data_IF_289611219813
#
_entry.id   IF_289611219813
#
_cell.length_a   1.000
_cell.length_b   1.000
_cell.length_c   1.000
_cell.angle_alpha   90.00
_cell.angle_beta   90.00
_cell.angle_gamma   90.00
#
_symmetry.space_group_name_H-M   'P 1'
#
loop_
_entity.id
_entity.type
_entity.pdbx_description
1 polymer ?
#
# COMPACT_ATOMS: atom_id res chain seq x y z
N UNK A 1 9.84 -32.31 -8.06
CA UNK A 1 10.73 -32.74 -9.17
C UNK A 1 11.89 -31.10 -8.81
N UNK A 2 13.43 -31.74 -8.70
CA UNK A 2 14.18 -30.14 -8.36
C UNK A 2 14.49 -29.93 -10.20
N UNK A 3 14.84 -28.93 -10.04
CA UNK A 3 15.46 -28.37 -11.45
C UNK A 3 16.96 -29.08 -12.08
N UNK A 4 17.44 -29.99 -11.47
CA UNK A 4 18.57 -30.45 -11.40
C UNK A 4 17.98 -31.88 -12.36
N UNK A 5 16.71 -32.35 -12.14
CA UNK A 5 16.15 -33.61 -12.48
C UNK A 5 15.12 -33.40 -13.86
N UNK A 6 15.43 -31.60 -14.28
CA UNK A 6 14.65 -31.41 -15.62
C UNK A 6 15.63 -31.63 -16.98
N UNK A 7 15.46 -31.79 -18.10
CA UNK A 7 15.99 -31.31 -19.26
C UNK A 7 16.25 -30.48 -20.02
N UNK A 8 17.84 -29.94 -20.66
CA UNK A 8 17.61 -28.76 -20.93
C UNK A 8 16.43 -27.96 -21.87
N UNK A 9 15.33 -28.45 -22.33
CA UNK A 9 14.53 -28.42 -23.25
C UNK A 9 13.33 -27.65 -21.77
N UNK A 10 12.85 -28.53 -21.33
CA UNK A 10 12.29 -28.28 -20.11
C UNK A 10 12.19 -26.82 -19.28
N UNK A 11 14.18 -26.75 -18.99
CA UNK A 11 14.57 -25.35 -18.25
C UNK A 11 14.33 -24.21 -19.69
N UNK A 12 14.85 -24.27 -20.79
CA UNK A 12 14.63 -23.16 -21.51
C UNK A 12 12.82 -22.95 -21.37
N UNK A 13 11.92 -23.76 -21.76
CA UNK A 13 10.46 -23.44 -21.32
C UNK A 13 10.38 -22.82 -20.53
N UNK A 14 10.64 -23.28 -19.13
CA UNK A 14 10.64 -22.02 -18.43
C UNK A 14 11.19 -21.17 -17.68
N UNK A 15 12.71 -20.84 -18.34
CA UNK A 15 13.17 -19.78 -18.24
C UNK A 15 12.08 -19.01 -19.22
N UNK A 16 12.25 -18.84 -20.35
CA UNK A 16 10.78 -18.21 -20.96
C UNK A 16 10.00 -17.72 -20.52
N UNK A 17 8.87 -18.73 -20.11
CA UNK A 17 7.66 -18.41 -19.64
C UNK A 17 7.96 -17.45 -18.31
N UNK A 18 9.12 -17.14 -17.29
CA UNK A 18 9.43 -16.83 -16.37
C UNK A 18 9.64 -15.45 -16.93
N UNK A 19 10.61 -15.11 -18.14
CA UNK A 19 11.03 -13.76 -18.61
C UNK A 19 9.37 -13.17 -19.37
N UNK A 20 9.08 -14.04 -19.80
CA UNK A 20 7.80 -13.26 -20.56
C UNK A 20 6.35 -12.65 -19.77
N UNK A 21 6.91 -13.50 -18.20
CA UNK A 21 5.67 -12.59 -17.40
C UNK A 21 6.27 -11.65 -16.24
N UNK A 22 8.06 -11.70 -16.36
CA UNK A 22 8.69 -10.67 -15.58
C UNK A 22 8.39 -9.42 -16.12
N UNK A 23 8.30 -9.62 -17.78
CA UNK A 23 8.36 -8.57 -18.62
C UNK A 23 7.21 -7.47 -18.80
N UNK A 24 5.76 -8.82 -18.52
CA UNK A 24 4.54 -8.59 -18.60
C UNK A 24 4.17 -7.16 -17.40
N UNK A 25 5.13 -7.68 -15.81
CA UNK A 25 5.27 -6.86 -14.83
C UNK A 25 5.51 -5.67 -14.71
N UNK A 26 6.68 -5.70 -15.33
CA UNK A 26 7.48 -4.61 -15.44
C UNK A 26 6.76 -3.44 -16.01
N UNK A 27 6.59 -3.96 -17.36
CA UNK A 27 5.58 -3.10 -18.33
C UNK A 27 4.41 -2.25 -17.10
N UNK A 28 3.35 -3.46 -16.88
CA UNK A 28 2.66 -2.81 -16.35
C UNK A 28 2.61 -2.11 -14.89
N UNK A 29 3.87 -2.38 -14.62
CA UNK A 29 4.04 -1.08 -13.77
C UNK A 29 4.79 0.25 -13.67
N UNK A 30 5.38 0.12 -14.72
CA UNK A 30 6.13 1.24 -15.61
C UNK A 30 4.86 2.10 -15.99
N UNK A 31 3.39 1.44 -16.79
CA UNK A 31 2.71 1.95 -17.21
C UNK A 31 1.52 2.61 -15.76
N UNK A 32 1.38 2.03 -14.65
CA UNK A 32 0.54 2.55 -13.85
C UNK A 32 1.23 3.27 -12.88
N UNK A 33 2.81 3.42 -12.92
CA UNK A 33 3.89 4.68 -12.39
C UNK A 33 3.48 5.49 -13.18
N UNK A 34 3.66 5.76 -14.57
CA UNK A 34 3.27 7.13 -15.79
C UNK A 34 2.10 7.35 -15.25
N UNK A 35 0.92 6.97 -15.29
CA UNK A 35 -0.63 6.85 -15.42
C UNK A 35 -0.47 7.90 -14.10
N UNK A 36 -0.27 6.95 -12.99
CA UNK A 36 0.20 7.90 -11.81
C UNK A 36 0.54 9.46 -11.44
N UNK A 37 1.72 9.58 -12.01
CA UNK A 37 2.19 10.68 -12.22
C UNK A 37 1.48 11.90 -12.85
N UNK A 38 0.72 11.01 -13.99
CA UNK A 38 0.17 12.07 -15.36
C UNK A 38 -1.04 12.68 -14.71
N UNK A 39 -1.44 10.99 -14.14
CA UNK A 39 -3.54 11.78 -13.19
C UNK A 39 -3.54 12.66 -12.21
N UNK A 40 -2.30 11.65 -11.60
CA UNK A 40 -2.25 12.94 -10.06
C UNK A 40 -3.50 12.34 -9.17
N UNK A 41 -3.54 13.02 -8.31
CA UNK A 41 -4.78 12.87 -7.40
C UNK A 41 -5.81 13.42 -7.84
N UNK A 42 -6.94 12.59 -7.99
CA UNK A 42 -8.27 12.75 -8.63
C UNK A 42 -9.14 13.72 -7.60
N UNK A 43 -8.63 13.72 -6.52
CA UNK A 43 -9.65 14.47 -5.29
C UNK A 43 -8.47 16.26 -5.26
N UNK A 44 -7.58 16.25 -5.52
CA UNK A 44 -7.08 17.68 -5.90
C UNK A 44 -7.80 18.96 -6.69
N UNK A 45 -7.55 19.56 -5.76
CA UNK A 45 -8.75 20.57 -5.86
C UNK A 45 -10.14 20.85 -5.73
N UNK A 46 -10.14 19.63 -4.78
CA UNK A 46 -11.83 19.48 -4.60
C UNK A 46 -11.61 19.58 -2.85
N UNK A 47 -12.99 20.41 -2.41
CA UNK A 47 -13.02 20.43 -0.85
C UNK A 47 -13.55 19.60 -0.31
N UNK A 48 -13.46 19.41 1.16
CA UNK A 48 -14.09 18.23 2.00
C UNK A 48 -15.33 18.41 2.30
N UNK A 49 -16.39 17.88 1.66
CA UNK A 49 -17.71 17.70 2.62
C UNK A 49 -17.56 18.38 4.03
N UNK A 50 -18.30 19.94 4.10
CA UNK A 50 -19.42 20.26 5.59
C UNK A 50 -19.20 19.58 6.41
N UNK A 51 -20.27 18.48 6.03
CA UNK A 51 -20.73 17.33 6.90
C UNK A 51 -19.56 16.50 7.29
N UNK A 52 -18.80 15.98 6.79
CA UNK A 52 -17.02 15.23 7.00
C UNK A 52 -16.28 16.53 7.72
N UNK A 53 -15.82 17.94 7.46
CA UNK A 53 -15.16 18.47 8.15
C UNK A 53 -15.65 17.98 9.68
N UNK A 54 -17.33 18.35 10.13
CA UNK A 54 -17.87 18.84 11.58
C UNK A 54 -17.46 17.54 11.98
N UNK A 55 -17.59 16.22 11.07
CA UNK A 55 -17.31 14.95 12.04
C UNK A 55 -15.79 14.74 12.60
N UNK A 56 -15.17 15.43 11.64
CA UNK A 56 -13.68 15.39 12.30
C UNK A 56 -13.68 16.44 13.69
N UNK A 57 -13.56 17.69 13.53
CA UNK A 57 -13.68 18.03 14.60
C UNK A 57 -14.69 17.62 15.75
N UNK A 58 -16.00 16.89 15.71
CA UNK A 58 -16.17 15.97 17.14
C UNK A 58 -15.27 15.42 17.65
N UNK A 59 -14.73 14.88 16.44
CA UNK A 59 -14.09 13.46 16.81
C UNK A 59 -12.62 14.30 17.34
N UNK A 60 -11.95 15.11 17.02
CA UNK A 60 -11.10 15.71 17.88
C UNK A 60 -11.20 16.49 18.62
N UNK A 61 -13.00 16.85 19.25
CA UNK A 61 -13.06 17.38 20.60
C UNK A 61 -13.42 16.14 21.83
N UNK A 62 -13.72 14.83 20.80
CA UNK A 62 -13.81 13.89 22.05
C UNK A 62 -12.17 13.17 21.89
N UNK A 63 -11.51 13.07 21.63
CA UNK A 63 -10.04 13.06 21.66
C UNK A 63 -9.71 14.01 22.51
N UNK A 64 -9.51 15.03 22.59
CA UNK A 64 -8.82 15.82 23.33
C UNK A 64 -9.53 15.83 24.69
N UNK A 65 -10.65 14.58 25.38
CA UNK A 65 -10.79 14.25 26.68
C UNK A 65 -10.08 13.06 26.78
N UNK A 66 -9.10 12.87 26.03
CA UNK A 66 -8.21 11.51 26.21
C UNK A 66 -7.43 11.34 27.56
N UNK A 67 -6.74 10.61 27.41
CA UNK A 67 -5.92 9.97 28.99
C UNK A 67 -5.02 10.15 28.16
N UNK A 68 -3.36 10.92 28.39
CA UNK A 68 -2.62 11.05 27.86
C UNK A 68 -1.82 9.46 27.46
N UNK A 69 -1.05 9.28 26.49
CA UNK A 69 -0.76 7.88 26.05
C UNK A 69 0.38 7.43 26.95
N UNK A 70 1.27 8.21 27.83
CA UNK A 70 2.29 7.56 29.27
C UNK A 70 1.31 7.28 29.98
N UNK A 71 0.25 7.40 30.27
CA UNK A 71 -0.93 7.32 31.31
C UNK A 71 -1.43 5.88 31.38
N UNK A 72 -1.67 6.02 29.56
CA UNK A 72 -2.54 4.30 28.94
C UNK A 72 -1.52 3.40 28.72
N UNK A 73 -0.37 3.73 28.71
CA UNK A 73 0.65 2.44 28.72
C UNK A 73 1.37 2.32 30.30
N UNK A 74 1.23 3.01 31.15
CA UNK A 74 1.32 2.50 32.67
C UNK A 74 0.32 1.67 32.63
N UNK A 75 -1.07 1.77 32.47
CA UNK A 75 -2.13 0.95 32.91
C UNK A 75 -2.01 -0.55 31.87
N UNK A 76 -1.71 -0.43 31.12
CA UNK A 76 -0.97 -1.19 30.05
C UNK A 76 0.10 -2.20 30.33
N UNK A 77 0.90 -1.87 31.30
CA UNK A 77 2.34 -2.64 31.44
C UNK A 77 2.74 -2.44 30.34
N UNK A 78 3.15 -1.50 29.73
CA UNK A 78 4.13 -0.92 28.03
C UNK A 78 5.14 -0.11 28.29
N UNK A 79 6.26 -0.55 28.49
CA UNK A 79 7.79 0.33 28.99
C UNK A 79 7.81 0.66 27.24
N UNK A 80 7.95 1.99 27.27
CA UNK A 80 8.77 2.71 25.99
C UNK A 80 9.81 2.91 26.19
#
# INVERSE_FOLDING_TARGET
MQVKDMTVEEVKKLIRYQVEEELKRLIRYQVEEVLEEWLGDPDEGKEVKEEVKQQLIEMRRRRACGIPAEEVYKKLGINL
#
